data_IF_501104374046
#
_entry.id   IF_501104374046
#
_cell.length_a   1.000
_cell.length_b   1.000
_cell.length_c   1.000
_cell.angle_alpha   90.00
_cell.angle_beta   90.00
_cell.angle_gamma   90.00
#
_symmetry.space_group_name_H-M   'P 1'
#
loop_
_entity.id
_entity.type
_entity.pdbx_description
1 polymer ?
#
# COMPACT_ATOMS: atom_id res chain seq x y z
N UNK A 1 2.83 -23.73 36.86
CA UNK A 1 2.76 -22.70 35.65
C UNK A 1 1.30 -23.65 35.38
N UNK A 2 0.23 -22.69 35.16
CA UNK A 2 -1.47 -22.82 35.11
C UNK A 2 -1.75 -22.33 34.10
N UNK A 3 -1.15 -21.07 33.64
CA UNK A 3 -1.60 -20.55 32.68
C UNK A 3 -1.88 -20.99 31.11
N UNK A 4 -1.09 -21.83 30.82
CA UNK A 4 -1.56 -22.40 29.56
C UNK A 4 -2.24 -23.47 29.76
N UNK A 5 -2.97 -24.25 30.75
CA UNK A 5 -3.80 -25.33 30.71
C UNK A 5 -5.27 -24.63 30.46
N UNK A 6 -6.15 -23.72 30.62
CA UNK A 6 -7.08 -23.33 30.69
C UNK A 6 -7.06 -21.65 29.94
N UNK A 7 -6.57 -22.04 28.62
CA UNK A 7 -6.97 -20.81 27.69
C UNK A 7 -7.75 -21.29 26.90
N UNK A 8 -8.64 -20.46 25.94
CA UNK A 8 -9.05 -20.25 24.96
C UNK A 8 -9.38 -21.36 23.75
N UNK A 9 -7.46 -21.46 23.22
CA UNK A 9 -7.45 -22.29 22.20
C UNK A 9 -6.48 -23.30 22.53
N UNK A 10 -6.59 -24.06 23.67
CA UNK A 10 -5.56 -24.84 24.25
C UNK A 10 -6.95 -26.59 23.64
N UNK A 11 -6.33 -27.20 23.11
CA UNK A 11 -6.65 -28.20 22.67
C UNK A 11 -7.79 -28.44 21.74
N UNK A 12 -8.43 -27.23 21.08
CA UNK A 12 -8.89 -26.73 19.82
C UNK A 12 -8.01 -26.67 18.37
N UNK A 13 -8.67 -27.49 17.26
CA UNK A 13 -8.21 -26.90 16.26
C UNK A 13 -10.07 -26.37 15.44
N UNK A 14 -9.70 -25.39 14.11
CA UNK A 14 -10.48 -24.28 14.03
C UNK A 14 -9.87 -24.80 12.34
N UNK A 15 -11.87 -24.68 11.67
CA UNK A 15 -11.24 -25.16 10.26
C UNK A 15 -11.29 -23.82 9.59
N UNK A 16 -11.55 -22.91 9.93
CA UNK A 16 -11.14 -21.44 9.60
C UNK A 16 -10.71 -20.45 10.13
N UNK A 17 -10.24 -19.21 10.06
CA UNK A 17 -10.07 -18.24 11.05
C UNK A 17 -11.44 -17.27 11.69
N UNK A 18 -12.59 -17.15 10.38
CA UNK A 18 -13.72 -16.88 11.18
C UNK A 18 -14.15 -18.18 12.19
N UNK A 19 -13.80 -18.72 12.21
CA UNK A 19 -14.19 -19.65 13.16
C UNK A 19 -13.81 -20.04 14.46
N UNK A 20 -11.93 -19.71 14.34
CA UNK A 20 -11.44 -19.49 15.64
C UNK A 20 -11.72 -17.81 16.12
N UNK A 21 -12.49 -16.51 15.23
CA UNK A 21 -12.59 -15.74 15.32
C UNK A 21 -13.97 -15.57 16.60
N UNK A 22 -14.64 -16.29 16.24
CA UNK A 22 -16.09 -16.78 16.67
C UNK A 22 -16.14 -17.60 17.69
N UNK A 23 -15.34 -18.81 18.01
CA UNK A 23 -14.90 -19.29 19.32
C UNK A 23 -14.24 -18.24 20.00
N UNK A 24 -13.19 -17.81 19.91
CA UNK A 24 -12.73 -16.89 20.97
C UNK A 24 -13.89 -15.59 21.64
N UNK A 25 -14.99 -15.48 20.59
CA UNK A 25 -15.62 -14.07 21.03
C UNK A 25 -16.77 -14.69 22.04
N UNK A 26 -17.26 -16.37 21.86
CA UNK A 26 -17.97 -16.78 22.76
C UNK A 26 -17.18 -17.17 23.70
N UNK A 27 -15.97 -17.45 24.40
CA UNK A 27 -15.78 -17.83 25.13
C UNK A 27 -14.92 -16.82 25.88
N UNK A 28 -14.71 -15.55 25.37
CA UNK A 28 -14.89 -14.32 26.31
C UNK A 28 -16.06 -14.60 27.09
N UNK A 29 -16.99 -14.00 26.24
CA UNK A 29 -18.37 -13.72 27.23
C UNK A 29 -18.72 -14.95 27.86
N UNK A 30 -18.40 -16.29 27.59
CA UNK A 30 -19.51 -17.24 28.32
C UNK A 30 -18.31 -17.65 29.62
N UNK A 31 -17.19 -17.42 29.26
CA UNK A 31 -16.03 -18.09 30.30
C UNK A 31 -15.47 -16.83 31.06
N UNK A 32 -14.77 -16.01 30.09
CA UNK A 32 -13.25 -15.03 30.60
C UNK A 32 -14.25 -13.93 31.20
N UNK A 33 -15.25 -13.49 31.08
CA UNK A 33 -16.03 -11.89 31.58
C UNK A 33 -16.71 -12.43 33.21
N UNK A 34 -17.21 -13.78 32.85
CA UNK A 34 -18.01 -14.31 33.74
C UNK A 34 -17.05 -14.75 34.92
N UNK A 35 -15.92 -15.36 34.75
CA UNK A 35 -15.66 -16.07 35.70
C UNK A 35 -14.81 -15.56 36.96
N UNK A 36 -14.88 -16.13 37.73
CA UNK A 36 -14.85 -15.34 39.27
C UNK A 36 -13.11 -15.03 39.18
N UNK A 37 -12.52 -14.22 39.16
CA UNK A 37 -11.17 -14.00 39.64
C UNK A 37 -10.48 -14.21 40.87
N UNK A 38 -9.09 -14.89 40.84
CA UNK A 38 -9.08 -15.74 42.07
C UNK A 38 -8.29 -14.78 42.77
N UNK A 39 -7.67 -13.17 42.62
CA UNK A 39 -7.26 -12.10 43.03
C UNK A 39 -8.16 -11.34 43.16
N UNK A 40 -9.12 -10.76 42.64
CA UNK A 40 -9.74 -9.95 42.82
C UNK A 40 -11.26 -10.56 43.43
N UNK A 41 -10.94 -11.78 43.78
CA UNK A 41 -12.66 -11.95 44.15
C UNK A 41 -14.05 -12.12 43.32
N UNK A 42 -13.96 -11.06 42.25
CA UNK A 42 -15.28 -10.71 41.26
C UNK A 42 -14.75 -10.70 40.18
N UNK A 43 -16.10 -11.07 39.09
CA UNK A 43 -16.08 -11.27 37.67
C UNK A 43 -15.29 -9.69 36.98
N UNK A 44 -14.14 -10.29 35.84
CA UNK A 44 -13.94 -9.31 34.91
C UNK A 44 -15.03 -8.14 34.45
N UNK A 45 -16.47 -8.54 33.85
CA UNK A 45 -17.33 -7.95 33.85
C UNK A 45 -17.78 -7.03 34.69
N UNK A 46 -17.92 -7.15 35.95
CA UNK A 46 -18.22 -6.75 36.96
C UNK A 46 -17.25 -5.58 37.41
N UNK A 47 -15.96 -5.99 37.46
CA UNK A 47 -14.89 -5.03 37.64
C UNK A 47 -14.92 -3.68 36.55
N UNK A 48 -15.00 -4.52 35.27
CA UNK A 48 -15.02 -3.35 34.20
C UNK A 48 -16.28 -2.26 34.30
N UNK A 49 -17.23 -2.93 34.37
CA UNK A 49 -18.92 -1.89 35.09
C UNK A 49 -18.47 -0.73 36.07
N UNK A 50 -17.79 -1.07 37.11
CA UNK A 50 -17.18 -0.08 37.82
C UNK A 50 -16.07 0.88 37.75
N UNK A 51 -15.31 0.36 36.89
CA UNK A 51 -14.22 1.41 36.14
C UNK A 51 -14.64 2.10 35.26
N UNK A 52 -15.43 1.64 34.45
CA UNK A 52 -15.60 2.32 33.00
C UNK A 52 -15.49 3.72 33.23
N UNK A 53 -16.31 4.68 34.09
CA UNK A 53 -16.04 6.05 34.31
C UNK A 53 -15.41 7.04 34.32
N UNK A 54 -14.13 5.55 34.64
CA UNK A 54 -13.05 6.40 35.12
C UNK A 54 -11.61 5.91 34.68
N UNK A 55 -12.18 4.94 33.55
CA UNK A 55 -11.19 4.93 32.02
C UNK A 55 -10.82 6.20 31.22
N UNK A 56 -9.93 6.46 30.64
CA UNK A 56 -9.64 7.52 29.85
C UNK A 56 -10.16 6.93 28.26
N UNK A 57 -10.83 7.49 27.76
CA UNK A 57 -11.15 7.75 26.56
C UNK A 57 -10.22 7.59 25.20
N UNK A 58 -10.03 6.56 24.73
CA UNK A 58 -9.16 6.26 23.25
C UNK A 58 -9.90 6.99 22.11
N UNK A 59 -10.58 7.52 22.29
CA UNK A 59 -10.72 8.68 21.02
C UNK A 59 -9.62 9.84 20.62
N UNK A 60 -9.12 9.53 19.51
CA UNK A 60 -8.09 10.86 19.57
C UNK A 60 -6.66 10.47 19.79
N UNK A 61 -6.64 9.16 20.56
CA UNK A 61 -5.23 8.53 20.34
C UNK A 61 -4.88 7.51 18.88
N UNK A 62 -4.03 7.77 18.24
CA UNK A 62 -3.77 6.98 17.00
C UNK A 62 -3.40 6.07 17.21
N UNK A 63 -4.31 5.00 16.29
CA UNK A 63 -3.84 3.47 17.08
C UNK A 63 -2.76 3.38 17.06
N UNK A 64 -2.19 2.34 17.29
CA UNK A 64 -0.95 1.48 16.98
C UNK A 64 -0.78 0.52 15.84
N UNK A 65 -0.23 1.69 14.85
CA UNK A 65 0.38 1.53 13.49
C UNK A 65 1.14 0.21 13.70
N UNK A 66 0.88 -1.03 13.09
CA UNK A 66 2.05 -1.83 12.51
C UNK A 66 2.71 -1.25 11.46
N UNK A 67 3.41 -0.36 11.48
CA UNK A 67 4.18 0.27 10.29
C UNK A 67 5.16 -0.73 10.09
N UNK A 68 5.63 -0.79 8.56
CA UNK A 68 6.76 -1.52 8.39
C UNK A 68 7.66 -0.29 7.30
N UNK A 69 8.45 0.38 7.72
CA UNK A 69 9.74 0.99 7.00
C UNK A 69 10.69 0.50 6.09
N UNK A 70 10.53 0.66 4.96
CA UNK A 70 11.74 0.30 3.75
C UNK A 70 12.00 1.41 3.01
N UNK A 71 13.28 0.94 2.59
CA UNK A 71 14.22 1.77 1.76
C UNK A 71 14.15 1.41 0.11
N UNK A 72 13.33 1.84 -0.69
CA UNK A 72 13.99 1.25 -1.92
C UNK A 72 14.28 2.13 -2.97
N UNK A 73 15.24 1.62 -3.73
CA UNK A 73 15.53 2.33 -5.42
C UNK A 73 14.28 2.26 -6.18
N UNK A 74 13.94 3.48 -6.94
CA UNK A 74 13.05 3.32 -8.21
C UNK A 74 13.71 2.94 -9.20
N UNK A 75 12.86 2.07 -9.71
CA UNK A 75 13.40 1.37 -11.28
C UNK A 75 13.43 2.36 -12.26
N UNK A 76 13.87 2.24 -13.72
CA UNK A 76 13.64 2.52 -14.43
C UNK A 76 12.12 3.11 -15.53
N UNK A 77 11.31 2.16 -14.75
CA UNK A 77 10.45 2.23 -15.20
C UNK A 77 9.16 3.38 -14.48
N UNK A 78 9.68 4.13 -12.79
CA UNK A 78 9.43 4.71 -12.02
C UNK A 78 8.35 3.77 -11.18
N UNK A 79 8.70 2.88 -11.22
CA UNK A 79 8.41 2.00 -9.71
C UNK A 79 9.31 1.67 -8.73
N UNK A 80 8.52 1.40 -8.03
CA UNK A 80 9.05 0.54 -6.58
C UNK A 80 8.76 -0.72 -6.54
N UNK A 81 9.57 -1.55 -5.97
CA UNK A 81 8.80 -2.97 -5.90
C UNK A 81 8.78 -3.22 -4.20
N UNK A 82 8.26 -3.68 -4.29
CA UNK A 82 7.78 -4.01 -1.82
C UNK A 82 6.61 -5.23 -2.68
N UNK A 83 7.03 -6.52 -1.97
CA UNK A 83 6.26 -7.32 -1.98
C UNK A 83 5.97 -8.15 -3.26
N UNK A 84 7.07 -8.19 -3.92
CA UNK A 84 6.20 -8.71 -5.44
C UNK A 84 5.79 -7.95 -6.12
N UNK A 85 5.03 -6.75 -5.76
CA UNK A 85 3.98 -5.83 -5.83
C UNK A 85 4.93 -4.39 -7.05
N UNK A 86 4.23 -3.64 -7.47
CA UNK A 86 4.83 -2.84 -8.42
C UNK A 86 4.19 -1.57 -8.27
N UNK A 87 4.69 -0.39 -7.51
CA UNK A 87 4.14 0.91 -6.95
C UNK A 87 4.93 2.04 -7.53
N UNK A 88 4.04 2.81 -9.04
CA UNK A 88 4.56 3.79 -9.90
C UNK A 88 4.72 4.86 -8.20
N UNK A 89 5.86 5.60 -8.50
CA UNK A 89 6.14 7.01 -7.97
C UNK A 89 6.69 8.06 -9.19
N UNK A 90 6.46 9.35 -8.78
CA UNK A 90 6.97 10.59 -9.73
C UNK A 90 8.34 10.24 -10.73
N UNK A 91 8.38 10.67 -12.11
CA UNK A 91 9.11 9.87 -12.78
C UNK A 91 10.38 10.82 -12.59
N UNK A 92 10.18 11.95 -11.81
CA UNK A 92 11.65 12.63 -11.55
C UNK A 92 12.17 11.46 -10.74
N UNK A 93 11.84 10.32 -9.93
CA UNK A 93 12.80 9.92 -8.93
C UNK A 93 13.10 8.82 -9.35
N UNK A 94 13.35 8.18 -10.86
CA UNK A 94 13.78 7.08 -11.61
C UNK A 94 15.04 7.31 -11.17
N UNK A 95 15.81 6.51 -10.81
CA UNK A 95 16.92 6.35 -9.86
C UNK A 95 17.64 6.37 -8.61
N UNK A 96 16.16 7.42 -7.82
CA UNK A 96 16.71 7.84 -6.38
C UNK A 96 16.08 6.56 -5.39
N UNK A 97 16.68 7.14 -4.25
CA UNK A 97 16.41 5.78 -3.09
C UNK A 97 15.19 6.71 -2.22
N UNK A 98 14.19 5.93 -1.95
CA UNK A 98 12.67 6.55 -0.89
C UNK A 98 12.55 5.85 -0.23
N UNK A 99 11.81 6.12 0.65
CA UNK A 99 11.36 5.38 1.97
C UNK A 99 9.76 5.13 1.93
N UNK A 100 9.78 4.01 2.23
CA UNK A 100 8.49 2.92 1.87
C UNK A 100 7.74 3.05 2.89
N UNK A 101 6.86 3.56 3.42
CA UNK A 101 6.04 2.92 4.53
C UNK A 101 4.73 2.21 4.61
N UNK A 102 4.62 0.84 4.83
CA UNK A 102 3.69 0.03 4.77
C UNK A 102 2.25 0.38 6.34
N UNK A 103 1.74 0.49 6.10
CA UNK A 103 0.65 0.23 7.26
C UNK A 103 -0.71 -0.02 6.93
N UNK A 104 -1.14 -0.68 7.86
CA UNK A 104 -2.66 -1.10 7.72
C UNK A 104 -2.55 -2.23 5.72
N UNK A 105 -3.30 -0.99 5.46
CA UNK A 105 -3.56 -1.28 3.74
C UNK A 105 -3.05 -0.58 3.08
N UNK A 106 -1.97 0.64 3.70
CA UNK A 106 -1.70 1.54 2.38
C UNK A 106 -0.04 1.83 2.21
N UNK A 107 0.53 1.85 1.02
CA UNK A 107 1.79 2.12 0.76
C UNK A 107 1.98 3.42 0.61
N UNK A 108 2.43 4.35 1.87
CA UNK A 108 3.06 5.37 1.48
C UNK A 108 4.46 5.58 0.83
N UNK A 109 5.17 6.27 0.06
CA UNK A 109 6.74 6.34 -1.23
C UNK A 109 6.76 8.13 -0.14
N UNK A 110 8.03 8.36 -0.10
CA UNK A 110 8.45 9.39 0.57
C UNK A 110 9.66 10.06 0.42
N UNK A 111 10.22 10.78 0.09
CA UNK A 111 11.44 11.44 -0.79
C UNK A 111 11.74 12.35 0.23
N UNK A 112 13.04 12.66 0.34
CA UNK A 112 13.35 13.54 1.32
C UNK A 112 12.94 14.10 2.23
N UNK A 113 11.40 13.23 3.27
CA UNK A 113 10.21 13.77 4.31
C UNK A 113 9.61 14.02 3.82
N UNK A 114 9.30 14.09 2.31
CA UNK A 114 7.69 14.44 1.50
C UNK A 114 7.49 12.95 1.27
N UNK A 115 5.96 13.24 0.97
CA UNK A 115 5.20 12.20 0.36
C UNK A 115 5.10 12.59 -0.79
N UNK A 116 5.59 11.49 -1.79
CA UNK A 116 5.82 11.55 -2.81
C UNK A 116 4.25 10.65 -3.84
N UNK A 117 3.90 9.70 -3.44
CA UNK A 117 3.03 8.67 -3.81
C UNK A 117 2.24 8.29 -2.50
N UNK A 118 1.05 7.62 -2.83
CA UNK A 118 0.59 7.13 -1.96
C UNK A 118 -0.68 6.32 -2.90
N UNK A 119 -0.78 4.50 -2.33
CA UNK A 119 -1.49 3.47 -3.05
C UNK A 119 -2.42 2.57 -1.72
N UNK A 120 -3.05 1.81 -2.08
CA UNK A 120 -3.28 1.10 -1.41
C UNK A 120 -2.49 -0.31 -1.48
N UNK A 121 -2.22 -0.93 -0.28
CA UNK A 121 -1.65 -2.12 -0.32
C UNK A 121 -2.41 -3.42 -1.48
N UNK A 122 -1.52 -4.12 -2.41
CA UNK A 122 -2.01 -4.94 -3.36
C UNK A 122 -2.37 -5.93 -2.63
N UNK A 123 -3.13 -6.97 -2.37
CA UNK A 123 -3.58 -8.73 -2.47
C UNK A 123 -2.61 -9.41 -3.63
N UNK A 124 -2.03 -10.08 -2.94
CA UNK A 124 -1.43 -11.16 -3.78
C UNK A 124 -0.01 -10.68 -4.33
N UNK A 125 0.64 -11.45 -5.80
CA UNK A 125 1.44 -10.87 -6.19
C UNK A 125 1.60 -10.92 -7.71
N UNK A 126 3.04 -9.81 -8.07
CA UNK A 126 3.18 -9.95 -9.40
C UNK A 126 1.69 -8.23 -9.42
N UNK A 127 1.36 -7.82 -8.72
CA UNK A 127 0.73 -6.50 -9.29
C UNK A 127 1.14 -5.70 -9.63
N UNK A 128 0.32 -4.55 -10.23
CA UNK A 128 0.43 -3.23 -10.58
C UNK A 128 -0.29 -2.17 -10.39
N UNK A 129 0.72 -0.93 -8.98
CA UNK A 129 -0.59 0.23 -8.78
C UNK A 129 0.22 1.62 -9.72
N UNK A 130 -0.31 1.75 -10.74
CA UNK A 130 0.44 2.85 -11.53
C UNK A 130 -1.36 3.69 -11.79
N UNK A 131 -0.20 5.11 -11.19
CA UNK A 131 -0.75 6.36 -11.38
C UNK A 131 -0.52 6.78 -12.36
N UNK A 132 -1.25 7.38 -13.30
CA UNK A 132 -0.49 7.85 -14.77
C UNK A 132 -0.11 9.16 -14.44
N UNK A 133 -0.51 10.04 -13.60
CA UNK A 133 -0.02 11.25 -13.04
C UNK A 133 1.58 11.25 -12.38
N UNK A 134 2.02 9.66 -12.03
CA UNK A 134 3.39 9.47 -11.91
C UNK A 134 4.77 9.11 -13.04
N UNK A 135 3.69 9.19 -14.45
CA UNK A 135 4.70 8.93 -15.18
C UNK A 135 4.57 10.20 -16.54
N UNK A 136 3.35 10.75 -16.62
CA UNK A 136 3.01 12.02 -17.55
C UNK A 136 3.94 12.92 -16.12
N UNK A 137 5.45 13.83 -16.49
CA UNK A 137 5.47 14.84 -16.02
C UNK A 137 4.57 15.44 -16.57
N UNK A 138 4.29 16.52 -15.55
CA UNK A 138 2.97 17.31 -15.58
C UNK A 138 2.89 18.02 -16.86
N UNK A 139 1.79 17.91 -17.74
CA UNK A 139 2.05 18.35 -18.90
C UNK A 139 2.37 19.60 -19.10
N UNK A 140 3.53 20.52 -20.13
CA UNK A 140 3.79 20.86 -19.99
C UNK A 140 2.53 22.40 -20.88
N UNK A 141 2.23 23.21 -20.39
CA UNK A 141 0.94 24.14 -20.69
C UNK A 141 1.75 23.87 -22.26
N UNK A 142 0.19 23.42 -22.84
CA UNK A 142 0.29 23.39 -24.21
C UNK A 142 1.03 24.23 -25.10
N UNK A 143 2.60 24.10 -25.23
CA UNK A 143 3.16 24.96 -25.97
C UNK A 143 2.13 25.50 -27.39
N UNK A 144 2.13 26.54 -27.76
CA UNK A 144 1.23 27.20 -28.90
C UNK A 144 2.72 26.75 -29.88
N UNK A 145 2.56 25.37 -30.61
CA UNK A 145 3.21 25.07 -31.94
C UNK A 145 3.21 26.16 -32.36
N UNK A 146 4.19 27.29 -32.93
CA UNK A 146 4.54 28.17 -33.88
C UNK A 146 4.47 26.83 -35.11
N UNK A 147 3.24 27.25 -36.19
CA UNK A 147 3.81 26.33 -37.39
C UNK A 147 4.38 26.66 -38.01
N UNK A 148 5.75 25.58 -37.91
CA UNK A 148 6.81 26.46 -38.87
C UNK A 148 6.20 26.31 -39.99
N UNK A 149 6.67 27.62 -41.00
CA UNK A 149 6.38 28.14 -42.07
C UNK A 149 6.12 26.84 -43.28
N UNK A 150 5.63 26.40 -43.77
CA UNK A 150 5.50 25.21 -44.85
C UNK A 150 7.01 25.43 -45.58
N UNK A 151 8.10 24.28 -45.75
CA UNK A 151 9.05 24.32 -46.13
C UNK A 151 9.14 23.70 -47.32
N UNK A 152 8.86 24.67 -48.83
CA UNK A 152 9.02 23.25 -49.69
C UNK A 152 10.02 22.40 -49.88
N UNK A 153 10.82 22.00 -48.66
CA UNK A 153 11.96 21.50 -49.27
C UNK A 153 11.90 20.20 -49.69
N UNK A 154 10.71 19.52 -49.75
CA UNK A 154 10.79 18.31 -50.22
C UNK A 154 10.10 18.14 -51.74
N UNK A 155 9.78 19.15 -52.38
CA UNK A 155 9.60 19.00 -53.82
C UNK A 155 10.79 18.54 -54.58
N UNK A 156 11.37 17.15 -54.25
CA UNK A 156 12.32 16.50 -55.46
C UNK A 156 11.40 15.81 -56.07
N UNK A 157 10.89 16.07 -57.58
CA UNK A 157 9.90 15.16 -58.38
C UNK A 157 11.00 13.65 -58.35
N UNK A 158 10.09 12.67 -57.69
CA UNK A 158 10.76 11.04 -57.85
C UNK A 158 11.26 10.64 -58.60
N UNK A 159 10.86 10.99 -60.42
CA UNK A 159 12.28 10.60 -60.73
C UNK A 159 13.28 10.68 -60.51
N UNK A 160 13.86 11.33 -60.32
CA UNK A 160 15.36 12.04 -59.23
C UNK A 160 15.85 10.61 -58.41
N UNK A 161 15.13 10.23 -57.87
CA UNK A 161 15.30 8.59 -57.36
C UNK A 161 15.67 7.24 -57.88
N UNK A 162 14.19 7.76 -58.90
CA UNK A 162 14.37 6.21 -59.99
C UNK A 162 15.77 6.30 -61.06
N UNK A 163 15.98 7.18 -61.30
CA UNK A 163 17.46 7.42 -62.42
C UNK A 163 18.53 7.49 -60.97
N UNK A 164 18.63 7.05 -59.76
CA UNK A 164 19.70 6.67 -58.82
C UNK A 164 19.72 5.77 -58.60
N UNK A 165 18.72 4.65 -58.52
CA UNK A 165 18.72 3.45 -57.79
C UNK A 165 18.27 2.59 -58.75
N UNK A 166 18.52 2.96 -60.48
CA UNK A 166 18.69 2.13 -61.90
C UNK A 166 17.42 1.04 -61.81
N UNK A 167 16.04 1.34 -60.79
CA UNK A 167 14.58 0.36 -60.86
C UNK A 167 14.18 0.22 -62.56
N UNK A 168 14.59 -0.58 -63.09
CA UNK A 168 13.61 -1.53 -63.73
C UNK A 168 13.49 -3.05 -63.46
N UNK A 169 11.60 -3.15 -63.30
CA UNK A 169 11.20 -4.26 -63.21
C UNK A 169 10.88 -4.45 -64.65
#
# INVERSE_FOLDING_TARGET
MGYVKKNAIAGHAFESWAAMEAHLARWQREVADVRIHGTTGVTPAERFDLERDHLRPVDGIAPFLQVRELVRRVNAEGCIELDTNAYSVPWRLIGETVTVIVSADTVVVEYAGEEVARHAELSGSRGRSIERRHLLGGSPPPAEIETPPPTDALLRPLAEYEALVGGGW
#
